data_IF_916268439895
#
_entry.id   IF_916268439895
#
_cell.length_a   1.000
_cell.length_b   1.000
_cell.length_c   1.000
_cell.angle_alpha   90.00
_cell.angle_beta   90.00
_cell.angle_gamma   90.00
#
_symmetry.space_group_name_H-M   'P 1'
#
loop_
_entity.id
_entity.type
_entity.pdbx_description
1 polymer ?
#
# COMPACT_ATOMS: atom_id res chain seq x y z
N UNK A 1 -28.48 -21.13 41.74
CA UNK A 1 -27.28 -21.21 40.89
C UNK A 1 -27.80 -21.47 39.97
N UNK A 2 -28.45 -20.69 38.79
CA UNK A 2 -28.28 -20.88 37.68
C UNK A 2 -27.34 -20.22 36.73
N UNK A 3 -26.83 -21.12 35.71
CA UNK A 3 -26.02 -20.68 34.81
C UNK A 3 -26.12 -19.31 34.18
N UNK A 4 -25.00 -18.29 34.19
CA UNK A 4 -25.52 -17.19 32.98
C UNK A 4 -24.75 -17.49 31.70
N UNK A 5 -25.66 -17.73 30.56
CA UNK A 5 -25.86 -17.76 29.58
C UNK A 5 -24.46 -16.49 29.01
N UNK A 6 -23.02 -16.93 28.70
CA UNK A 6 -21.79 -16.29 28.01
C UNK A 6 -22.46 -16.71 26.58
N UNK A 7 -23.30 -15.55 26.27
CA UNK A 7 -23.97 -15.66 24.59
C UNK A 7 -22.02 -15.45 23.93
N UNK A 8 -21.88 -16.32 23.22
CA UNK A 8 -20.34 -16.63 22.04
C UNK A 8 -21.01 -15.63 21.04
N UNK A 9 -20.39 -14.16 21.24
CA UNK A 9 -20.69 -13.37 20.45
C UNK A 9 -20.05 -13.69 19.11
N UNK A 10 -20.57 -14.67 18.02
CA UNK A 10 -20.31 -14.80 16.62
C UNK A 10 -20.18 -13.52 15.66
N UNK A 11 -18.46 -13.65 15.22
CA UNK A 11 -17.95 -12.10 15.04
C UNK A 11 -18.12 -12.66 13.23
N UNK A 12 -18.93 -12.00 12.59
CA UNK A 12 -19.49 -11.90 11.43
C UNK A 12 -18.46 -11.58 10.61
N UNK A 13 -17.34 -11.81 10.29
CA UNK A 13 -15.84 -12.26 9.73
C UNK A 13 -16.30 -11.35 8.21
N UNK A 14 -17.47 -11.63 7.24
CA UNK A 14 -17.68 -10.63 6.20
C UNK A 14 -18.42 -9.46 6.44
N UNK A 15 -18.54 -9.38 7.92
CA UNK A 15 -19.51 -7.80 8.20
C UNK A 15 -17.67 -7.58 8.33
N UNK A 16 -17.14 -7.60 9.37
CA UNK A 16 -15.91 -7.10 9.70
C UNK A 16 -15.30 -6.70 8.52
N UNK A 17 -14.91 -7.12 7.67
CA UNK A 17 -14.30 -6.95 6.21
C UNK A 17 -15.29 -5.87 5.18
N UNK A 18 -16.00 -5.23 5.77
CA UNK A 18 -16.90 -4.67 5.25
C UNK A 18 -16.95 -3.10 5.16
N UNK A 19 -16.26 -2.49 3.95
CA UNK A 19 -15.81 -0.64 4.12
C UNK A 19 -14.78 -0.75 3.89
N UNK A 20 -14.24 0.93 3.68
CA UNK A 20 -13.26 0.98 2.95
C UNK A 20 -12.17 2.21 3.99
N UNK A 21 -10.88 1.67 3.67
CA UNK A 21 -9.92 2.45 4.41
C UNK A 21 -9.32 4.01 3.78
N UNK A 22 -9.28 4.98 4.68
CA UNK A 22 -8.78 6.12 4.29
C UNK A 22 -7.03 6.18 5.16
N UNK A 23 -6.44 6.22 3.92
CA UNK A 23 -4.93 6.35 3.80
C UNK A 23 -3.99 7.94 4.06
N UNK A 24 -3.50 8.27 5.04
CA UNK A 24 -3.32 9.43 4.66
C UNK A 24 -1.59 9.43 4.58
N UNK A 25 -1.54 9.45 3.42
CA UNK A 25 0.44 9.93 3.44
C UNK A 25 1.02 11.10 2.90
N UNK A 26 2.33 11.59 3.35
CA UNK A 26 3.30 12.26 2.68
C UNK A 26 3.65 12.51 1.42
N UNK A 27 3.28 13.46 0.62
CA UNK A 27 3.08 13.62 -0.98
C UNK A 27 4.45 12.66 -1.59
N UNK A 28 5.65 12.76 -0.52
CA UNK A 28 7.16 12.21 -0.86
C UNK A 28 7.34 10.92 -0.89
N UNK A 29 6.03 10.50 0.15
CA UNK A 29 6.41 8.97 0.74
C UNK A 29 5.37 7.84 -0.12
N UNK A 30 4.09 8.65 -1.13
CA UNK A 30 3.15 8.02 -1.86
C UNK A 30 4.28 8.18 -3.24
N UNK A 31 5.14 8.49 -3.69
CA UNK A 31 5.92 8.87 -4.92
C UNK A 31 6.92 7.59 -4.70
N UNK A 32 7.21 7.83 -3.52
CA UNK A 32 8.56 6.09 -3.41
C UNK A 32 7.80 5.10 -3.55
N UNK A 33 6.81 5.23 -2.47
CA UNK A 33 5.89 3.94 -3.19
C UNK A 33 5.72 3.58 -4.00
N UNK A 34 4.75 3.93 -4.75
CA UNK A 34 4.57 4.04 -6.16
C UNK A 34 5.33 3.80 -7.42
N UNK A 35 6.83 4.45 -7.00
CA UNK A 35 8.03 4.12 -7.85
C UNK A 35 8.37 2.66 -7.17
N UNK A 36 8.41 2.25 -6.29
CA UNK A 36 8.90 0.75 -5.62
C UNK A 36 8.18 -0.30 -6.05
N UNK A 37 6.51 0.05 -6.76
CA UNK A 37 5.86 -0.86 -7.05
C UNK A 37 5.79 -1.30 -8.26
N UNK A 38 5.85 0.10 -8.65
CA UNK A 38 6.29 0.26 -10.17
C UNK A 38 7.44 -0.83 -10.82
N UNK A 39 8.60 -0.83 -10.10
CA UNK A 39 9.48 -1.36 -10.19
C UNK A 39 9.62 -3.10 -10.32
N UNK A 40 9.00 -3.20 -8.92
CA UNK A 40 8.65 -4.59 -8.15
C UNK A 40 7.83 -5.45 -9.45
N UNK A 41 6.74 -4.69 -10.24
CA UNK A 41 5.84 -5.11 -10.83
C UNK A 41 6.14 -5.42 -12.44
N UNK A 42 6.57 -4.37 -13.14
CA UNK A 42 7.28 -3.76 -14.66
C UNK A 42 8.65 -4.68 -15.09
N UNK A 43 9.45 -4.86 -13.88
CA UNK A 43 10.80 -5.73 -14.43
C UNK A 43 10.88 -7.01 -14.25
N UNK A 44 9.97 -7.86 -14.74
CA UNK A 44 9.33 -9.18 -14.48
C UNK A 44 9.70 -9.62 -12.74
N UNK A 45 9.31 -8.70 -11.90
CA UNK A 45 9.26 -9.06 -10.50
C UNK A 45 7.95 -9.50 -10.00
N UNK A 46 7.01 -9.33 -11.32
CA UNK A 46 5.62 -9.79 -10.77
C UNK A 46 5.39 -10.87 -10.61
N UNK A 47 6.35 -12.02 -11.93
CA UNK A 47 5.93 -13.56 -11.58
C UNK A 47 6.94 -14.10 -10.64
N UNK A 48 8.21 -13.21 -10.25
CA UNK A 48 8.57 -13.54 -8.70
C UNK A 48 7.94 -13.14 -7.18
N UNK A 49 7.22 -12.06 -7.64
CA UNK A 49 6.23 -11.81 -6.27
C UNK A 49 5.16 -12.56 -6.35
N UNK A 50 4.75 -12.78 -7.36
CA UNK A 50 3.70 -14.35 -7.38
C UNK A 50 3.90 -15.28 -6.88
N UNK A 51 5.39 -16.05 -7.28
CA UNK A 51 5.84 -17.23 -6.73
C UNK A 51 6.38 -16.99 -4.89
N UNK A 52 6.15 -15.82 -4.38
CA UNK A 52 6.47 -15.45 -2.70
C UNK A 52 4.58 -15.10 -2.22
N UNK A 53 3.86 -14.75 -2.89
CA UNK A 53 2.82 -14.48 -2.77
C UNK A 53 1.67 -16.07 -2.81
N UNK A 54 1.83 -16.58 -1.56
CA UNK A 54 0.87 -17.73 -1.36
C UNK A 54 -0.72 -17.64 -2.17
N UNK A 55 -1.62 -16.12 -1.45
CA UNK A 55 -3.04 -16.21 -2.14
C UNK A 55 -3.16 -15.15 -3.21
N UNK A 56 -3.87 -15.64 -4.02
CA UNK A 56 -4.20 -14.55 -5.71
C UNK A 56 -4.22 -13.06 -5.53
N UNK A 57 -5.28 -13.08 -3.73
CA UNK A 57 -6.03 -11.69 -3.96
C UNK A 57 -4.62 -10.67 -3.19
N UNK A 58 -3.10 -11.43 -2.52
CA UNK A 58 -2.25 -10.36 -2.38
C UNK A 58 -1.93 -10.12 -3.17
N UNK A 59 -1.71 -10.64 -4.42
CA UNK A 59 -1.68 -9.79 -5.94
C UNK A 59 -2.38 -8.85 -6.12
N UNK A 60 -3.56 -9.07 -6.46
CA UNK A 60 -4.92 -7.78 -6.48
C UNK A 60 -4.52 -6.73 -5.34
N UNK A 61 -4.44 -7.02 -4.43
CA UNK A 61 -4.13 -6.08 -3.35
C UNK A 61 -3.20 -4.90 -3.94
N UNK A 62 -1.88 -5.49 -4.21
CA UNK A 62 -0.78 -4.67 -4.81
C UNK A 62 -1.11 -4.15 -5.75
N UNK A 63 -1.81 -4.13 -6.88
CA UNK A 63 -2.17 -3.89 -8.00
C UNK A 63 -3.70 -3.04 -8.04
N UNK A 64 -4.09 -3.04 -6.61
CA UNK A 64 -4.72 -2.10 -6.12
C UNK A 64 -4.16 -0.81 -5.84
N UNK A 65 -3.39 -1.02 -4.58
CA UNK A 65 -2.75 -0.11 -4.20
C UNK A 65 -1.76 0.76 -4.67
N UNK A 66 -0.99 0.05 -6.04
CA UNK A 66 -0.43 0.91 -7.27
C UNK A 66 -1.40 1.52 -8.05
N UNK A 67 -2.79 1.30 -8.06
CA UNK A 67 -3.38 2.09 -8.84
C UNK A 67 -4.12 2.98 -7.88
N UNK A 68 -4.46 3.29 -6.67
CA UNK A 68 -4.59 4.39 -6.13
C UNK A 68 -3.50 5.25 -5.39
N UNK A 69 -2.41 4.95 -5.57
CA UNK A 69 -1.30 5.65 -5.69
C UNK A 69 -0.91 7.13 -6.35
N UNK A 70 -1.12 5.60 -7.56
CA UNK A 70 -1.07 6.56 -8.73
C UNK A 70 -2.39 7.32 -9.59
N UNK A 71 -3.32 7.09 -9.01
CA UNK A 71 -4.18 8.04 -8.92
C UNK A 71 -4.05 9.33 -7.90
N UNK A 72 -3.67 9.40 -6.68
CA UNK A 72 -3.66 10.20 -5.80
C UNK A 72 -2.38 11.00 -5.69
N UNK A 73 -1.22 10.35 -6.17
CA UNK A 73 -0.05 11.27 -6.68
C UNK A 73 -0.17 11.98 -8.30
N UNK A 74 -1.62 12.26 -9.24
CA UNK A 74 -1.67 12.83 -10.05
C UNK A 74 -0.76 13.05 -11.23
N UNK A 75 -0.95 11.87 -11.93
CA UNK A 75 -0.27 11.63 -13.43
C UNK A 75 -0.46 12.82 -14.06
N UNK A 76 0.22 13.69 -14.07
CA UNK A 76 0.78 13.79 -15.77
C UNK A 76 2.32 13.29 -15.96
N UNK A 77 2.69 11.95 -16.26
CA UNK A 77 4.20 11.55 -16.28
C UNK A 77 4.97 13.14 -16.60
N UNK A 78 5.88 13.56 -15.85
CA UNK A 78 6.46 14.65 -15.87
C UNK A 78 7.58 14.41 -16.66
N UNK A 79 8.12 15.33 -17.63
CA UNK A 79 9.17 14.61 -18.48
C UNK A 79 10.17 14.26 -17.30
N UNK A 80 10.35 14.42 -16.48
CA UNK A 80 11.22 13.89 -15.18
C UNK A 80 10.80 13.32 -14.42
N UNK A 81 9.85 12.36 -14.26
CA UNK A 81 9.40 11.93 -13.16
C UNK A 81 11.04 10.51 -12.44
N UNK A 82 11.37 10.50 -12.84
CA UNK A 82 13.27 9.69 -12.57
C UNK A 82 13.53 11.41 -11.15
N UNK A 83 13.46 12.36 -11.67
CA UNK A 83 13.82 13.53 -11.11
C UNK A 83 13.02 13.97 -9.57
N UNK A 84 11.67 13.52 -9.56
CA UNK A 84 10.74 13.65 -8.82
C UNK A 84 10.69 12.70 -7.85
N UNK A 85 11.37 11.26 -8.52
CA UNK A 85 11.39 10.31 -7.35
C UNK A 85 12.21 10.40 -6.43
N UNK A 86 13.72 11.14 -6.89
CA UNK A 86 14.92 11.35 -6.33
C UNK A 86 14.92 12.46 -4.84
N UNK A 87 14.11 13.46 -5.73
CA UNK A 87 13.89 14.37 -4.72
C UNK A 87 13.12 13.86 -3.26
N UNK A 88 12.00 13.32 -3.63
CA UNK A 88 10.59 12.71 -3.02
C UNK A 88 11.82 11.57 -1.58
N UNK A 89 12.52 10.44 -1.83
CA UNK A 89 13.35 9.82 -1.85
C UNK A 89 14.43 10.85 -0.99
N UNK A 90 14.94 11.47 -1.22
CA UNK A 90 16.03 13.05 0.04
C UNK A 90 14.98 13.11 0.97
N UNK A 91 14.03 14.19 0.05
CA UNK A 91 12.96 14.23 1.92
C UNK A 91 12.36 12.85 2.41
N UNK A 92 12.28 11.74 2.37
CA UNK A 92 11.58 10.59 2.73
C UNK A 92 13.24 10.17 4.08
N UNK A 93 14.32 10.70 3.54
CA UNK A 93 15.68 10.09 4.39
C UNK A 93 15.84 11.44 5.45
N UNK A 94 15.37 12.74 4.82
CA UNK A 94 15.83 13.60 5.24
C UNK A 94 14.70 13.58 7.30
N UNK A 95 13.62 13.02 6.23
CA UNK A 95 12.80 13.54 7.88
C UNK A 95 12.66 12.24 9.07
N UNK A 96 13.29 11.24 7.99
CA UNK A 96 13.83 9.89 9.43
C UNK A 96 14.80 10.18 10.21
N UNK A 97 15.73 10.85 9.76
CA UNK A 97 17.02 11.59 10.56
C UNK A 97 16.52 12.67 11.43
N UNK A 98 15.69 13.42 10.71
CA UNK A 98 15.26 14.33 11.75
C UNK A 98 14.35 14.05 12.82
N UNK A 99 13.74 12.86 12.77
CA UNK A 99 12.98 12.17 13.87
C UNK A 99 13.34 11.43 15.26
N UNK A 100 15.33 11.02 14.63
CA UNK A 100 16.05 10.82 15.78
C UNK A 100 16.84 11.21 16.70
#
# INVERSE_FOLDING_TARGET
MTESPFQETEIDTAAALAGEVALVLDKPVAVVLLDLLARIMDEGGAEQLRDVLEHPADMSAVWTLKTALGSAVGVPMAQDYDALVDEARTLVVSRLEAAD
#
